data_IF_540939337358
#
_entry.id   IF_540939337358
#
_cell.length_a   1.000
_cell.length_b   1.000
_cell.length_c   1.000
_cell.angle_alpha   90.00
_cell.angle_beta   90.00
_cell.angle_gamma   90.00
#
_symmetry.space_group_name_H-M   'P 1'
#
loop_
_entity.id
_entity.type
_entity.pdbx_description
1 polymer ?
#
# COMPACT_ATOMS: atom_id res chain seq x y z
N UNK A 1 1.03 6.32 -18.90
CA UNK A 1 -0.53 7.18 -17.72
C UNK A 1 -0.93 6.03 -17.48
N UNK A 2 -1.77 5.65 -15.96
CA UNK A 2 -2.57 4.56 -15.76
C UNK A 2 -3.96 5.11 -16.37
N UNK A 3 -4.74 4.08 -17.01
CA UNK A 3 -6.03 4.61 -17.61
C UNK A 3 -6.66 5.47 -16.75
N UNK A 4 -7.27 5.15 -15.64
CA UNK A 4 -7.98 5.72 -14.71
C UNK A 4 -7.96 7.07 -14.41
N UNK A 5 -6.52 7.91 -14.20
CA UNK A 5 -6.18 8.95 -14.15
C UNK A 5 -6.13 9.67 -15.51
N UNK A 6 -5.98 9.20 -16.46
CA UNK A 6 -6.16 9.94 -17.90
C UNK A 6 -7.35 10.36 -18.38
N UNK A 7 -8.60 8.84 -17.73
CA UNK A 7 -9.81 9.56 -17.75
C UNK A 7 -10.30 10.45 -17.15
N UNK A 8 -9.91 10.66 -15.54
CA UNK A 8 -10.17 11.63 -14.85
C UNK A 8 -9.56 12.91 -15.44
N UNK A 9 -8.88 13.48 -15.52
CA UNK A 9 -8.34 14.59 -16.08
C UNK A 9 -8.84 14.71 -17.29
N UNK A 10 -9.04 14.00 -18.46
CA UNK A 10 -9.42 14.54 -19.68
C UNK A 10 -10.79 14.75 -19.37
N UNK A 11 -11.47 13.93 -18.78
CA UNK A 11 -12.93 14.21 -17.94
C UNK A 11 -13.37 15.25 -17.58
N UNK A 12 -12.29 15.80 -16.79
CA UNK A 12 -12.32 17.46 -16.03
C UNK A 12 -12.01 18.34 -16.91
N UNK A 13 -11.21 18.59 -17.42
CA UNK A 13 -10.62 19.38 -18.72
C UNK A 13 -11.66 19.61 -19.43
N UNK A 14 -12.17 18.50 -20.29
CA UNK A 14 -13.24 18.41 -21.33
C UNK A 14 -14.60 19.52 -20.31
N UNK A 15 -15.41 19.24 -18.95
CA UNK A 15 -16.08 19.63 -18.18
C UNK A 15 -15.70 21.58 -18.16
N UNK A 16 -14.63 21.06 -17.48
CA UNK A 16 -14.21 22.91 -17.36
C UNK A 16 -13.84 23.73 -18.69
N UNK A 17 -14.03 23.36 -19.94
CA UNK A 17 -13.84 23.96 -20.81
C UNK A 17 -15.49 23.82 -21.58
N UNK A 18 -16.08 23.03 -21.36
CA UNK A 18 -17.44 23.06 -21.77
C UNK A 18 -18.68 24.17 -20.55
N UNK A 19 -18.29 24.39 -19.14
CA UNK A 19 -18.81 25.10 -18.21
C UNK A 19 -18.16 26.43 -18.80
N UNK A 20 -16.58 26.93 -18.77
CA UNK A 20 -16.15 28.28 -18.98
C UNK A 20 -16.99 29.01 -20.38
N UNK A 21 -17.31 27.51 -21.18
CA UNK A 21 -18.17 28.31 -23.07
C UNK A 21 -19.86 28.15 -22.44
N UNK A 22 -20.19 28.16 -21.56
CA UNK A 22 -22.00 28.38 -20.79
C UNK A 22 -21.68 29.79 -20.33
N UNK A 23 -21.36 30.80 -20.47
CA UNK A 23 -21.63 31.72 -19.49
C UNK A 23 -22.85 32.15 -19.33
N UNK A 24 -24.12 31.93 -19.53
CA UNK A 24 -25.44 32.33 -19.68
C UNK A 24 -26.63 31.56 -19.33
N UNK A 25 -26.76 30.43 -18.78
CA UNK A 25 -28.09 30.44 -18.39
C UNK A 25 -28.00 29.58 -16.82
N UNK A 26 -28.79 30.10 -15.97
CA UNK A 26 -28.44 29.28 -14.84
C UNK A 26 -29.81 27.41 -14.81
N UNK A 27 -29.44 27.40 -15.98
CA UNK A 27 -30.52 26.03 -16.47
C UNK A 27 -29.35 25.18 -16.40
N UNK A 28 -30.01 23.83 -15.69
CA UNK A 28 -29.11 22.83 -15.50
C UNK A 28 -29.31 22.00 -16.42
N UNK A 29 -29.35 22.75 -18.17
CA UNK A 29 -29.73 22.33 -19.06
C UNK A 29 -28.64 21.65 -20.32
N UNK A 30 -29.18 20.31 -21.02
CA UNK A 30 -28.60 19.65 -21.51
C UNK A 30 -27.45 21.08 -22.80
N UNK A 31 -26.03 20.26 -22.78
CA UNK A 31 -25.11 21.10 -23.70
C UNK A 31 -24.92 20.72 -24.49
N UNK A 32 -25.45 21.54 -25.41
CA UNK A 32 -24.62 21.32 -27.40
C UNK A 32 -23.33 22.11 -27.21
N UNK A 33 -22.59 21.57 -26.67
CA UNK A 33 -20.79 21.88 -26.87
C UNK A 33 -19.66 21.83 -27.47
N UNK A 34 -18.87 22.66 -28.38
CA UNK A 34 -17.88 21.91 -28.95
C UNK A 34 -16.65 22.64 -28.40
N UNK A 35 -15.61 21.29 -28.75
CA UNK A 35 -14.47 21.53 -27.30
C UNK A 35 -13.18 21.52 -28.97
N UNK A 36 -12.33 22.42 -29.08
CA UNK A 36 -11.26 21.98 -29.58
C UNK A 36 -10.65 21.40 -29.05
N UNK A 37 -10.39 20.39 -30.44
CA UNK A 37 -9.09 19.09 -29.73
C UNK A 37 -7.60 19.37 -29.56
N UNK A 38 -7.61 20.72 -30.03
CA UNK A 38 -6.01 21.78 -30.02
C UNK A 38 -6.25 22.31 -28.41
N UNK A 39 -7.00 22.58 -28.63
CA UNK A 39 -6.90 23.81 -27.02
C UNK A 39 -7.30 22.28 -25.84
N UNK A 40 -7.88 21.19 -25.95
CA UNK A 40 -7.64 20.36 -25.05
C UNK A 40 -6.75 19.50 -24.73
N UNK A 41 -5.75 18.81 -25.95
CA UNK A 41 -4.83 19.13 -25.75
C UNK A 41 -3.33 19.76 -25.29
N UNK A 42 -3.46 20.84 -25.72
CA UNK A 42 -2.62 21.66 -24.72
C UNK A 42 -3.17 22.17 -23.32
N UNK A 43 -4.12 22.19 -22.96
CA UNK A 43 -4.89 22.21 -21.45
C UNK A 43 -4.40 21.13 -20.73
N UNK A 44 -4.63 19.63 -21.28
CA UNK A 44 -4.08 18.39 -20.66
C UNK A 44 -2.26 18.30 -20.42
N UNK A 45 -1.66 18.72 -21.53
CA UNK A 45 -0.02 19.06 -21.42
C UNK A 45 0.68 19.83 -20.76
N UNK A 46 -0.29 20.90 -20.77
CA UNK A 46 0.05 21.73 -19.63
C UNK A 46 -0.30 21.43 -18.27
N UNK A 47 -1.11 21.02 -17.73
CA UNK A 47 -1.32 20.58 -16.38
C UNK A 47 -0.47 20.15 -15.65
N UNK A 48 -0.24 20.86 -14.61
CA UNK A 48 0.47 20.96 -13.43
C UNK A 48 0.57 19.24 -12.92
N UNK A 49 -0.99 18.30 -12.42
CA UNK A 49 -0.80 16.74 -12.20
C UNK A 49 0.10 16.05 -13.32
N UNK A 50 -0.04 16.19 -14.72
CA UNK A 50 0.23 15.71 -15.72
C UNK A 50 1.85 15.85 -15.83
N UNK A 51 2.55 17.20 -15.67
CA UNK A 51 3.58 17.26 -15.58
C UNK A 51 4.68 16.53 -14.45
N UNK A 52 3.47 16.27 -13.25
CA UNK A 52 4.29 15.81 -11.71
C UNK A 52 4.20 14.26 -12.04
N UNK A 53 3.15 13.79 -12.91
CA UNK A 53 3.39 12.47 -12.99
C UNK A 53 4.16 11.80 -14.02
N UNK A 54 4.29 13.04 -15.10
CA UNK A 54 5.40 12.68 -15.86
C UNK A 54 6.86 12.63 -15.10
N UNK A 55 7.39 13.63 -14.53
CA UNK A 55 8.31 13.43 -13.53
C UNK A 55 8.47 12.13 -12.81
N UNK A 56 7.65 11.28 -12.59
CA UNK A 56 7.37 10.23 -12.02
C UNK A 56 7.59 8.70 -13.02
N UNK A 57 7.77 9.52 -14.07
CA UNK A 57 7.92 7.99 -15.11
C UNK A 57 6.71 7.77 -15.96
N UNK A 58 5.79 8.34 -15.94
CA UNK A 58 4.68 8.50 -16.90
C UNK A 58 4.54 8.99 -18.46
N UNK A 59 3.80 8.11 -19.11
CA UNK A 59 3.83 8.71 -20.63
C UNK A 59 2.87 10.12 -20.64
N UNK A 60 3.51 11.42 -21.33
CA UNK A 60 2.23 12.17 -21.33
C UNK A 60 0.85 11.34 -22.97
N UNK A 61 -0.45 11.96 -22.61
CA UNK A 61 -1.27 12.18 -23.42
C UNK A 61 -0.72 12.01 -24.63
N UNK A 62 -0.80 11.86 -25.85
CA UNK A 62 -1.09 12.07 -27.02
C UNK A 62 -2.46 12.84 -27.59
N UNK A 63 -2.99 12.79 -28.87
CA UNK A 63 -3.61 13.29 -29.58
C UNK A 63 -4.96 11.76 -29.24
N UNK A 64 -4.15 11.31 -29.59
CA UNK A 64 -4.95 9.94 -29.61
C UNK A 64 -5.25 8.94 -29.03
N UNK A 65 -4.19 9.13 -27.91
CA UNK A 65 -4.83 8.53 -26.32
C UNK A 65 -6.14 9.43 -25.98
N UNK A 66 -6.14 10.95 -26.11
CA UNK A 66 -6.80 11.57 -26.10
C UNK A 66 -8.61 11.22 -26.38
N UNK A 67 -8.13 10.93 -27.49
CA UNK A 67 -9.45 10.38 -28.51
C UNK A 67 -10.10 9.15 -28.12
N UNK A 68 -8.73 8.42 -27.91
CA UNK A 68 -9.81 6.48 -27.22
C UNK A 68 -10.25 7.13 -25.95
N UNK A 69 -9.41 7.93 -24.71
CA UNK A 69 -10.54 7.95 -23.86
C UNK A 69 -11.92 8.58 -23.92
N UNK A 70 -11.81 10.10 -24.71
CA UNK A 70 -13.11 10.54 -24.70
C UNK A 70 -14.11 9.30 -25.25
N UNK A 71 -14.02 8.16 -26.55
CA UNK A 71 -14.73 7.12 -26.92
C UNK A 71 -15.10 6.41 -25.79
N UNK A 72 -14.12 6.28 -24.66
CA UNK A 72 -14.30 5.08 -23.33
C UNK A 72 -15.14 5.85 -22.58
N UNK A 73 -14.89 7.09 -22.54
CA UNK A 73 -15.65 7.57 -21.31
C UNK A 73 -17.28 8.20 -21.79
N UNK A 74 -17.41 8.21 -23.36
CA UNK A 74 -18.65 8.52 -23.49
C UNK A 74 -19.13 7.51 -24.76
N UNK A 75 -19.42 6.24 -24.11
CA UNK A 75 -19.59 5.15 -25.00
C UNK A 75 -20.91 5.38 -26.11
N UNK A 76 -21.82 5.61 -25.41
CA UNK A 76 -23.30 5.68 -25.75
C UNK A 76 -23.55 6.91 -26.08
N UNK A 77 -22.61 8.09 -26.38
CA UNK A 77 -22.95 9.81 -26.94
C UNK A 77 -22.68 9.47 -28.56
N UNK A 78 -23.29 10.33 -29.35
CA UNK A 78 -22.71 11.03 -30.50
C UNK A 78 -22.02 11.66 -30.61
N UNK A 79 -20.93 11.31 -30.14
CA UNK A 79 -19.34 12.44 -30.56
C UNK A 79 -18.99 12.63 -31.61
N UNK A 80 -19.08 13.75 -32.68
CA UNK A 80 -18.43 13.68 -33.62
C UNK A 80 -16.93 15.12 -33.92
N UNK A 81 -16.53 14.40 -34.32
CA UNK A 81 -14.78 15.44 -34.57
C UNK A 81 -15.18 15.84 -35.93
N UNK A 82 -14.93 17.08 -35.95
CA UNK A 82 -15.25 17.94 -37.49
C UNK A 82 -14.13 18.70 -37.51
N UNK A 83 -13.44 19.37 -38.15
CA UNK A 83 -12.11 20.15 -38.33
C UNK A 83 -11.40 20.37 -37.04
N UNK A 84 -11.40 19.49 -36.17
CA UNK A 84 -10.63 19.19 -35.19
C UNK A 84 -11.23 19.55 -33.91
N UNK A 85 -12.14 19.90 -33.98
CA UNK A 85 -13.41 19.98 -32.96
C UNK A 85 -14.42 18.93 -32.57
N UNK A 86 -14.49 18.59 -31.35
CA UNK A 86 -15.44 17.04 -30.73
C UNK A 86 -16.44 18.42 -30.36
N UNK A 87 -17.60 18.01 -30.88
CA UNK A 87 -18.64 18.07 -30.97
C UNK A 87 -19.99 16.93 -29.70
N UNK A 88 -20.35 17.73 -28.63
CA UNK A 88 -20.92 16.80 -27.98
C UNK A 88 -22.53 17.07 -28.23
N UNK A 89 -23.16 16.03 -28.68
CA UNK A 89 -24.83 16.17 -28.80
C UNK A 89 -25.34 16.04 -27.38
N UNK A 90 -26.14 16.38 -27.16
CA UNK A 90 -26.92 16.33 -25.76
C UNK A 90 -26.18 15.58 -24.76
N UNK A 91 -24.81 16.27 -24.07
CA UNK A 91 -24.74 16.18 -23.27
C UNK A 91 -25.20 16.48 -21.56
N UNK A 92 -25.58 16.05 -20.86
CA UNK A 92 -26.20 16.28 -19.82
C UNK A 92 -24.72 16.85 -18.97
N UNK A 93 -24.61 18.32 -18.24
CA UNK A 93 -23.74 18.49 -17.35
C UNK A 93 -23.50 17.49 -15.75
N UNK A 94 -24.68 17.37 -15.72
CA UNK A 94 -24.68 16.15 -14.67
C UNK A 94 -24.57 14.83 -15.28
N UNK A 95 -24.91 14.13 -16.06
CA UNK A 95 -23.65 13.16 -16.06
C UNK A 95 -22.17 13.31 -16.18
N UNK A 96 -21.57 14.22 -16.79
CA UNK A 96 -20.55 14.53 -16.65
C UNK A 96 -19.59 14.56 -15.27
N UNK A 97 -20.82 15.24 -14.36
CA UNK A 97 -20.01 15.47 -13.05
C UNK A 97 -20.22 13.94 -11.94
N UNK A 98 -21.33 13.36 -12.53
CA UNK A 98 -21.36 11.67 -12.02
C UNK A 98 -20.23 10.98 -12.27
N UNK A 99 -20.09 11.28 -13.56
CA UNK A 99 -18.55 10.40 -14.78
C UNK A 99 -17.81 10.64 -13.68
N UNK A 100 -17.28 12.19 -13.33
CA UNK A 100 -16.23 12.35 -12.91
C UNK A 100 -16.03 11.57 -11.36
N UNK A 101 -17.37 12.02 -10.45
CA UNK A 101 -17.61 11.58 -9.20
C UNK A 101 -17.13 10.38 -8.62
N UNK A 102 -17.90 9.41 -9.31
CA UNK A 102 -17.95 7.98 -9.67
C UNK A 102 -16.34 6.85 -10.22
N UNK A 103 -16.25 7.77 -10.85
CA UNK A 103 -14.05 7.54 -11.49
C UNK A 103 -13.43 7.74 -10.57
N UNK A 104 -13.15 9.07 -9.86
CA UNK A 104 -12.56 9.63 -8.50
C UNK A 104 -12.70 8.47 -7.45
N UNK A 105 -13.97 8.21 -7.13
CA UNK A 105 -14.57 6.99 -5.99
C UNK A 105 -14.09 5.72 -6.48
N UNK A 106 -13.90 5.01 -7.64
CA UNK A 106 -13.38 3.97 -8.45
C UNK A 106 -11.55 3.93 -7.53
N UNK A 107 -11.22 4.95 -8.26
CA UNK A 107 -10.01 5.41 -8.04
C UNK A 107 -9.21 5.09 -7.09
N UNK A 108 -9.90 6.22 -5.42
CA UNK A 108 -9.85 6.26 -4.39
C UNK A 108 -9.97 4.96 -3.80
N UNK A 109 -10.64 4.00 -4.17
CA UNK A 109 -11.21 2.56 -3.85
C UNK A 109 -9.90 1.91 -4.07
N UNK A 110 -9.82 2.00 -5.21
CA UNK A 110 -8.27 1.26 -5.79
C UNK A 110 -6.98 1.65 -5.42
N UNK A 111 -7.18 2.77 -5.10
CA UNK A 111 -5.63 2.78 -4.30
C UNK A 111 -5.94 2.47 -2.71
N UNK A 112 -7.10 2.40 -2.17
CA UNK A 112 -6.95 2.20 -0.68
C UNK A 112 -6.79 0.38 -0.51
N UNK A 113 -7.07 -0.34 -2.02
CA UNK A 113 -6.64 -1.41 -1.94
C UNK A 113 -5.32 -1.94 -2.14
N UNK A 114 -5.01 -1.63 -2.98
CA UNK A 114 -3.42 -0.97 -2.83
C UNK A 114 -3.02 -0.81 -2.22
N UNK A 115 -3.16 -0.11 -1.41
CA UNK A 115 -2.92 0.21 0.31
C UNK A 115 -2.49 -0.92 1.10
N UNK A 116 -4.01 -1.40 0.83
CA UNK A 116 -3.99 -2.77 1.99
C UNK A 116 -3.59 -3.64 1.80
N UNK A 117 -2.99 -3.67 0.51
CA UNK A 117 -2.03 -4.85 -0.11
C UNK A 117 -0.65 -4.83 0.62
N UNK A 118 -0.17 -3.77 0.02
CA UNK A 118 0.88 -3.71 0.50
C UNK A 118 1.09 -3.48 2.08
N UNK A 119 0.04 -2.82 2.77
CA UNK A 119 -0.10 -2.91 4.25
C UNK A 119 0.56 -4.65 4.57
N UNK A 120 -0.79 -5.61 4.26
CA UNK A 120 -0.63 -6.96 4.15
C UNK A 120 0.93 -7.69 3.57
N UNK A 121 1.00 -7.05 2.43
CA UNK A 121 2.38 -7.70 1.96
C UNK A 121 3.81 -7.43 3.10
N UNK A 122 3.62 -5.62 3.60
CA UNK A 122 4.77 -5.27 4.76
C UNK A 122 4.75 -6.20 5.84
N UNK A 123 3.32 -7.03 6.53
CA UNK A 123 3.63 -7.24 7.80
C UNK A 123 3.14 -9.07 7.49
N UNK A 124 3.00 -9.51 6.13
CA UNK A 124 3.37 -11.07 5.61
C UNK A 124 4.29 -10.79 4.91
N UNK A 125 5.66 -11.12 4.88
CA UNK A 125 6.12 -10.95 4.04
C UNK A 125 6.27 -12.51 2.84
N UNK A 126 5.57 -13.61 3.64
CA UNK A 126 5.90 -15.01 2.73
C UNK A 126 4.60 -15.13 1.89
N UNK A 127 3.65 -13.77 1.68
CA UNK A 127 2.44 -14.33 1.13
C UNK A 127 3.00 -13.97 -0.64
N UNK A 128 4.43 -13.17 -0.56
CA UNK A 128 4.78 -12.79 -2.12
C UNK A 128 5.26 -14.16 -2.54
N UNK A 129 5.61 -15.12 -2.00
CA UNK A 129 5.59 -15.96 -2.68
C UNK A 129 4.91 -17.29 -3.10
N UNK A 130 3.63 -16.98 -2.50
CA UNK A 130 2.93 -18.40 -2.72
C UNK A 130 1.92 -17.61 -3.95
N UNK A 131 1.72 -16.53 -4.34
CA UNK A 131 0.57 -16.06 -5.09
C UNK A 131 0.93 -15.74 -6.68
N UNK A 132 2.62 -15.78 -7.01
CA UNK A 132 3.09 -15.18 -7.61
C UNK A 132 3.66 -16.54 -8.52
N UNK A 133 2.23 -17.48 -9.19
CA UNK A 133 2.83 -18.48 -10.26
C UNK A 133 3.20 -18.34 -11.59
N UNK A 134 4.03 -18.42 -11.67
CA UNK A 134 5.04 -19.17 -12.95
C UNK A 134 6.74 -18.95 -13.07
N UNK A 135 7.37 -20.39 -12.64
CA UNK A 135 8.13 -20.79 -12.77
C UNK A 135 9.55 -19.90 -12.07
N UNK A 136 9.50 -19.76 -10.09
CA UNK A 136 10.37 -19.63 -10.14
C UNK A 136 10.16 -20.35 -8.34
N UNK A 137 10.37 -21.25 -7.80
CA UNK A 137 10.50 -22.18 -6.69
C UNK A 137 11.54 -21.21 -5.66
N UNK A 138 11.28 -20.73 -4.68
CA UNK A 138 11.72 -20.55 -3.57
C UNK A 138 13.00 -21.34 -3.40
N UNK A 139 14.12 -21.59 -4.12
CA UNK A 139 15.08 -21.47 -4.31
C UNK A 139 16.25 -20.56 -3.71
N UNK A 140 15.58 -20.35 -2.24
CA UNK A 140 16.29 -20.36 -1.16
C UNK A 140 17.20 -21.26 -0.76
N UNK A 141 18.63 -20.84 -1.48
CA UNK A 141 19.72 -22.02 -1.74
C UNK A 141 19.27 -22.52 -0.31
N UNK A 142 19.18 -23.95 -0.20
CA UNK A 142 19.19 -24.88 0.78
C UNK A 142 20.45 -24.93 1.70
N UNK A 143 21.58 -24.45 1.67
CA UNK A 143 22.36 -23.75 2.45
C UNK A 143 21.74 -22.43 3.30
N UNK A 144 21.49 -21.26 3.09
CA UNK A 144 21.09 -19.93 3.11
C UNK A 144 19.73 -20.59 4.18
N UNK A 145 18.70 -21.07 3.78
CA UNK A 145 17.89 -21.69 4.14
C UNK A 145 18.22 -22.32 5.83
N UNK A 146 19.38 -23.36 5.63
CA UNK A 146 19.82 -23.56 6.80
C UNK A 146 20.10 -22.57 7.45
N UNK A 147 20.99 -21.67 7.44
CA UNK A 147 21.56 -20.83 8.11
C UNK A 147 20.57 -20.05 8.67
N UNK A 148 19.57 -19.46 7.92
CA UNK A 148 18.32 -19.00 8.86
C UNK A 148 17.52 -19.38 10.00
N UNK A 149 17.25 -21.07 9.39
CA UNK A 149 17.10 -21.39 10.82
C UNK A 149 17.80 -21.91 11.70
N UNK A 150 19.53 -21.85 11.41
CA UNK A 150 20.35 -21.77 13.04
C UNK A 150 20.77 -20.96 13.57
N UNK A 151 20.48 -19.62 12.92
CA UNK A 151 20.29 -17.95 13.44
C UNK A 151 19.12 -18.20 13.78
N UNK A 152 17.92 -18.59 13.66
CA UNK A 152 17.06 -18.40 14.92
C UNK A 152 16.79 -19.41 15.61
N UNK A 153 17.51 -20.60 15.84
CA UNK A 153 17.24 -21.45 16.57
C UNK A 153 18.71 -20.76 17.73
N UNK A 154 19.31 -20.46 17.31
CA UNK A 154 20.70 -19.73 18.30
C UNK A 154 19.92 -18.64 18.69
N UNK A 155 19.00 -17.57 18.05
CA UNK A 155 18.50 -16.04 18.64
C UNK A 155 17.59 -16.93 19.95
N UNK A 156 16.85 -17.73 19.62
CA UNK A 156 15.50 -17.91 20.64
C UNK A 156 16.22 -19.21 21.99
N UNK A 157 17.14 -19.81 21.31
CA UNK A 157 18.09 -20.11 22.71
C UNK A 157 18.46 -19.65 23.67
N UNK A 158 19.50 -18.58 22.71
CA UNK A 158 19.85 -17.45 23.80
C UNK A 158 18.99 -16.88 24.57
N UNK A 159 17.77 -16.60 23.98
CA UNK A 159 16.92 -15.73 24.85
C UNK A 159 16.04 -16.59 25.60
N UNK A 160 16.09 -17.50 25.68
CA UNK A 160 15.70 -18.96 26.31
C UNK A 160 16.61 -18.85 27.83
N UNK A 161 17.54 -19.46 27.68
CA UNK A 161 18.84 -19.43 28.30
C UNK A 161 19.16 -18.36 29.05
N UNK A 162 19.57 -17.34 28.26
CA UNK A 162 19.92 -15.74 29.56
C UNK A 162 18.95 -15.09 30.60
N UNK A 163 17.10 -16.18 30.11
CA UNK A 163 16.49 -15.60 30.90
C UNK A 163 16.35 -16.62 32.00
N UNK A 164 17.24 -17.37 32.68
CA UNK A 164 17.65 -18.00 33.59
C UNK A 164 16.43 -18.68 34.30
N UNK A 165 15.37 -19.17 33.63
CA UNK A 165 14.06 -19.26 34.23
C UNK A 165 13.11 -18.37 35.03
N UNK A 166 13.07 -16.97 34.95
CA UNK A 166 12.25 -16.01 35.32
C UNK A 166 11.09 -15.63 34.65
N UNK A 167 11.46 -15.16 33.17
CA UNK A 167 10.58 -14.97 31.92
C UNK A 167 11.21 -15.17 30.96
N UNK A 168 10.57 -16.22 29.94
CA UNK A 168 11.06 -15.86 28.50
C UNK A 168 10.05 -15.44 27.53
N UNK A 169 10.45 -15.50 26.25
CA UNK A 169 9.36 -14.56 25.41
C UNK A 169 7.60 -15.48 25.84
N UNK A 170 7.83 -16.44 25.56
CA UNK A 170 6.58 -17.42 25.52
C UNK A 170 6.12 -17.19 27.23
N UNK A 171 6.38 -17.24 28.07
CA UNK A 171 5.99 -16.42 29.45
C UNK A 171 5.39 -15.36 29.60
N UNK A 172 6.08 -14.54 29.11
CA UNK A 172 5.86 -12.54 28.51
C UNK A 172 4.66 -12.93 28.16
N UNK A 173 4.41 -13.74 26.87
CA UNK A 173 3.05 -13.58 26.56
C UNK A 173 2.09 -14.66 27.24
N UNK A 174 2.07 -15.35 27.52
CA UNK A 174 1.25 -16.27 28.92
C UNK A 174 0.78 -15.19 29.88
N UNK A 175 1.63 -14.48 30.13
CA UNK A 175 0.94 -13.41 31.41
C UNK A 175 0.47 -12.39 31.25
N UNK A 176 1.40 -11.27 29.56
CA UNK A 176 0.37 -10.38 29.21
C UNK A 176 -1.39 -10.89 28.50
N UNK A 177 -1.95 -12.46 28.03
CA UNK A 177 -2.65 -12.84 27.70
C UNK A 177 -3.74 -13.14 29.06
N UNK A 178 -3.00 -13.77 30.11
CA UNK A 178 -3.75 -14.23 31.50
C UNK A 178 -4.24 -12.81 31.98
N UNK A 179 -3.22 -11.63 31.91
CA UNK A 179 -3.71 -9.93 32.08
C UNK A 179 -4.76 -9.39 32.01
N UNK A 180 -5.43 -9.81 30.44
CA UNK A 180 -6.10 -9.22 29.25
C UNK A 180 -5.81 -7.56 28.72
N UNK A 181 -4.34 -7.58 29.04
CA UNK A 181 -3.93 -6.42 28.45
C UNK A 181 -3.61 -6.70 27.28
N UNK A 182 -3.55 -7.66 26.33
CA UNK A 182 -3.43 -7.93 25.15
C UNK A 182 -4.48 -7.27 24.22
N UNK A 183 -5.63 -6.72 24.85
CA UNK A 183 -6.61 -6.48 23.97
C UNK A 183 -6.25 -4.54 23.89
N UNK A 184 -5.90 -3.94 24.54
CA UNK A 184 -5.81 -2.24 24.93
C UNK A 184 -4.84 -2.02 24.03
N UNK A 185 -3.64 -2.50 23.68
CA UNK A 185 -2.52 -1.66 22.84
C UNK A 185 -2.31 -2.45 21.86
N UNK A 186 -2.62 -4.06 21.68
CA UNK A 186 -1.96 -4.58 20.87
C UNK A 186 -2.33 -5.06 19.85
N UNK A 187 -2.39 -4.51 18.60
CA UNK A 187 -3.35 -4.71 17.57
C UNK A 187 -3.35 -6.33 16.68
N UNK A 188 -2.37 -7.18 16.89
CA UNK A 188 -1.72 -7.93 16.27
C UNK A 188 -0.69 -8.73 16.93
N UNK A 189 -1.08 -9.98 17.84
CA UNK A 189 -0.21 -10.51 18.64
C UNK A 189 0.29 -11.39 17.67
N UNK A 190 1.70 -11.28 17.78
CA UNK A 190 2.62 -12.38 17.02
C UNK A 190 2.71 -13.46 18.35
N UNK A 191 2.13 -14.83 17.25
CA UNK A 191 2.11 -16.16 17.31
C UNK A 191 3.64 -16.45 17.87
N UNK A 192 4.21 -16.96 18.88
CA UNK A 192 5.44 -17.48 19.55
C UNK A 192 5.66 -18.60 18.91
N UNK A 193 4.08 -19.43 18.47
CA UNK A 193 5.02 -20.37 17.37
C UNK A 193 5.06 -20.75 15.96
N UNK A 194 4.66 -19.41 15.41
CA UNK A 194 5.20 -19.62 14.02
C UNK A 194 6.79 -18.66 13.94
N UNK A 195 6.62 -17.59 15.08
CA UNK A 195 8.40 -17.61 14.93
C UNK A 195 9.14 -18.89 15.36
N UNK A 196 8.61 -19.92 15.95
CA UNK A 196 9.65 -21.34 16.22
C UNK A 196 9.53 -22.23 14.89
N UNK A 197 8.31 -22.65 14.36
CA UNK A 197 8.38 -23.25 12.96
C UNK A 197 8.46 -22.12 12.03
N UNK A 198 8.37 -21.58 11.93
CA UNK A 198 8.48 -20.86 10.54
C UNK A 198 10.21 -20.25 9.90
N UNK A 199 10.46 -20.68 9.14
CA UNK A 199 11.16 -20.30 8.44
C UNK A 199 11.42 -18.51 7.98
N UNK A 200 12.30 -17.64 8.42
CA UNK A 200 12.71 -16.16 8.37
C UNK A 200 12.87 -16.10 7.31
N UNK A 201 12.33 -14.76 6.20
CA UNK A 201 12.59 -14.85 5.38
C UNK A 201 14.41 -13.69 5.26
N UNK A 202 14.44 -13.33 6.05
CA UNK A 202 16.04 -13.03 6.05
C UNK A 202 16.36 -12.76 7.57
N UNK A 203 17.49 -12.52 8.26
CA UNK A 203 18.04 -12.31 9.13
C UNK A 203 17.35 -11.08 9.60
N UNK A 204 17.29 -9.83 9.20
CA UNK A 204 16.37 -8.96 9.49
C UNK A 204 14.72 -8.70 10.08
N UNK A 205 14.39 -9.47 9.56
CA UNK A 205 12.29 -10.06 9.73
C UNK A 205 12.29 -10.91 10.49
N UNK A 206 13.33 -11.49 11.00
CA UNK A 206 13.17 -12.34 12.38
C UNK A 206 13.72 -11.33 13.52
N UNK A 207 14.55 -10.42 13.18
CA UNK A 207 14.98 -9.44 13.93
C UNK A 207 13.77 -8.15 14.39
N UNK A 208 13.06 -8.09 13.24
CA UNK A 208 11.90 -7.15 13.53
C UNK A 208 10.71 -7.87 14.26
N UNK A 209 10.23 -9.44 14.01
CA UNK A 209 9.27 -9.96 14.28
C UNK A 209 9.91 -10.21 16.18
N UNK A 210 10.84 -10.45 16.37
CA UNK A 210 11.04 -11.25 17.91
C UNK A 210 11.47 -9.01 18.78
N UNK A 211 11.24 -8.29 17.77
CA UNK A 211 11.35 -6.64 18.54
C UNK A 211 10.28 -6.12 19.00
N UNK A 212 9.14 -6.45 17.57
CA UNK A 212 7.72 -6.24 17.88
C UNK A 212 7.35 -6.72 19.23
N UNK A 213 7.16 -8.26 18.97
CA UNK A 213 7.27 -9.07 19.96
C UNK A 213 7.39 -8.32 21.38
N UNK A 214 8.74 -8.38 21.89
CA UNK A 214 8.90 -7.57 23.28
C UNK A 214 8.86 -5.96 23.19
N UNK A 215 8.28 -5.39 22.49
CA UNK A 215 7.76 -3.94 22.17
C UNK A 215 6.13 -4.36 22.85
N UNK A 216 5.42 -5.56 22.25
CA UNK A 216 3.89 -5.42 21.98
C UNK A 216 3.83 -5.75 24.07
N UNK A 217 4.90 -6.87 25.01
CA UNK A 217 5.10 -7.09 26.01
C UNK A 217 5.91 -5.15 26.73
N UNK A 218 6.51 -4.86 26.67
CA UNK A 218 6.48 -3.25 27.13
C UNK A 218 5.31 -2.59 26.87
N UNK A 219 4.48 -2.10 25.96
CA UNK A 219 3.49 -1.24 25.74
C UNK A 219 2.22 -1.85 26.41
N UNK A 220 2.03 -3.08 26.39
CA UNK A 220 1.02 -3.30 27.06
C UNK A 220 0.63 -3.43 28.80
N UNK A 221 2.12 -3.17 29.54
CA UNK A 221 1.97 -2.88 30.92
C UNK A 221 2.51 -1.53 31.61
N UNK A 222 1.82 -1.29 32.51
CA UNK A 222 2.52 -0.29 33.41
C UNK A 222 4.18 -0.36 33.71
N UNK A 223 4.43 0.98 33.61
CA UNK A 223 5.82 0.93 33.89
C UNK A 223 6.33 0.60 35.30
N UNK A 224 7.34 0.08 35.77
CA UNK A 224 7.30 -0.59 36.67
C UNK A 224 7.38 -2.03 37.19
N UNK A 225 6.25 -2.52 36.69
CA UNK A 225 5.50 -3.64 36.79
C UNK A 225 7.08 -4.88 36.53
N UNK A 226 6.74 -5.87 37.31
CA UNK A 226 7.51 -7.09 37.07
C UNK A 226 7.44 -7.36 35.40
N UNK A 227 6.35 -7.76 34.65
CA UNK A 227 6.61 -7.65 33.31
C UNK A 227 7.04 -6.74 32.65
N UNK A 228 7.33 -5.60 33.27
CA UNK A 228 7.56 -4.42 32.05
C UNK A 228 9.06 -4.62 32.32
N UNK A 229 9.53 -4.73 33.51
CA UNK A 229 10.95 -5.23 33.67
C UNK A 229 11.33 -6.39 33.08
N UNK A 230 11.01 -7.50 33.09
CA UNK A 230 10.85 -8.59 32.41
C UNK A 230 10.94 -7.93 31.07
N UNK A 231 10.18 -7.40 30.01
CA UNK A 231 9.96 -7.50 29.03
C UNK A 231 11.32 -6.31 28.87
N UNK A 232 12.13 -5.41 29.48
CA UNK A 232 12.92 -4.67 29.26
C UNK A 232 14.38 -5.51 29.89
N UNK A 233 14.44 -6.63 30.56
CA UNK A 233 15.58 -6.99 30.73
C UNK A 233 15.51 -8.51 29.02
N UNK A 234 14.33 -9.07 28.30
CA UNK A 234 14.27 -9.55 27.42
C UNK A 234 14.62 -8.98 26.33
N UNK A 235 14.49 -7.33 26.25
CA UNK A 235 15.22 -6.28 25.16
C UNK A 235 16.88 -6.19 25.20
N UNK A 236 17.29 -5.96 26.38
CA UNK A 236 18.48 -6.21 26.54
C UNK A 236 19.16 -6.99 25.84
N UNK A 237 19.01 -8.42 26.36
CA UNK A 237 19.13 -9.61 26.04
C UNK A 237 19.09 -10.18 24.61
N UNK A 238 17.88 -9.61 24.02
CA UNK A 238 18.37 -9.48 22.46
C UNK A 238 18.93 -8.37 21.77
N UNK A 239 19.33 -7.48 22.36
CA UNK A 239 20.04 -6.27 21.74
C UNK A 239 21.83 -7.26 21.84
N UNK A 240 21.89 -7.71 23.26
CA UNK A 240 23.07 -8.68 23.06
C UNK A 240 23.17 -9.61 22.55
N UNK A 241 22.25 -10.18 22.14
CA UNK A 241 22.22 -11.62 20.87
C UNK A 241 22.14 -11.26 19.65
N UNK A 242 21.72 -10.11 19.52
CA UNK A 242 21.40 -9.48 17.82
C UNK A 242 23.41 -9.14 17.40
N UNK A 243 24.05 -8.66 18.48
CA UNK A 243 25.32 -8.14 18.70
C UNK A 243 26.45 -8.97 18.35
N UNK A 244 26.19 -10.12 19.03
CA UNK A 244 26.99 -11.72 19.17
C UNK A 244 26.95 -11.81 17.65
N UNK A 245 25.89 -11.95 17.37
CA UNK A 245 25.58 -13.10 16.05
C UNK A 245 25.81 -11.92 14.91
N UNK A 246 25.91 -11.05 14.55
CA UNK A 246 26.86 -9.86 14.14
C UNK A 246 28.52 -9.91 13.92
N UNK A 247 28.73 -10.04 14.93
CA UNK A 247 30.41 -10.39 14.90
C UNK A 247 31.00 -11.99 14.70
N UNK A 248 29.82 -12.86 14.95
CA UNK A 248 29.91 -14.34 14.61
C UNK A 248 30.11 -14.50 12.82
N UNK A 249 29.05 -13.44 12.12
CA UNK A 249 28.86 -13.50 11.07
C UNK A 249 29.96 -12.69 9.97
N UNK A 250 29.96 -11.70 10.79
CA UNK A 250 31.31 -10.94 9.95
C UNK A 250 32.57 -11.64 10.17
#
# INVERSE_FOLDING_TARGET
MQPEISELIVLQIIHTLLVLQSPSSGSVGVISGKVSLVRLTNEIQNNVLVNQMVERGEDKLDINDILVVVKRVFPNQRISLVDGQLSFHNLQLTELQNGIRERLHRFCHAQQAAIARLEDDILNPQRRTAAGGAGGGTNVDPKREKLLQLYRDTVLNKLQAKSGGKMDLQTLYETLNASGALDSAVRQVIEIDRIKNDTPSSVHDLQLVIQKSICDGVMSCETDTDTWLAARQLQAHFDDTVQFMRRALE
#
